data_IF_189056201055
#
_entry.id   IF_189056201055
#
_cell.length_a   1.000
_cell.length_b   1.000
_cell.length_c   1.000
_cell.angle_alpha   90.00
_cell.angle_beta   90.00
_cell.angle_gamma   90.00
#
_symmetry.space_group_name_H-M   'P 1'
#
loop_
_entity.id
_entity.type
_entity.pdbx_description
1 polymer ?
#
# COMPACT_ATOMS: atom_id res chain seq x y z
N UNK A 1 -9.65 6.64 18.05
CA UNK A 1 -9.38 7.71 16.69
C UNK A 1 -9.42 7.10 15.49
N UNK A 2 -10.66 6.71 14.74
CA UNK A 2 -11.17 7.51 13.98
C UNK A 2 -12.94 7.78 14.06
N UNK A 3 -13.48 8.60 14.05
CA UNK A 3 -14.66 9.09 14.07
C UNK A 3 -15.65 8.76 13.19
N UNK A 4 -16.68 8.32 13.44
CA UNK A 4 -17.88 8.37 12.91
C UNK A 4 -18.31 9.65 11.94
N UNK A 5 -18.16 9.79 11.12
CA UNK A 5 -18.89 11.33 10.05
C UNK A 5 -20.60 11.15 9.72
N UNK A 6 -21.27 11.35 10.87
CA UNK A 6 -22.62 11.39 10.57
C UNK A 6 -22.64 12.95 9.25
N UNK A 7 -22.76 12.27 8.03
CA UNK A 7 -22.87 13.29 7.56
C UNK A 7 -24.64 13.85 7.74
N UNK A 8 -25.22 14.64 8.33
CA UNK A 8 -26.58 15.19 8.23
C UNK A 8 -26.78 16.06 6.99
N UNK A 9 -27.71 15.33 6.29
CA UNK A 9 -28.61 15.84 4.82
C UNK A 9 -28.78 17.10 5.37
N UNK A 10 -28.01 18.20 4.97
CA UNK A 10 -28.88 19.52 4.79
C UNK A 10 -30.07 19.41 3.88
N UNK A 11 -30.74 19.55 4.40
CA UNK A 11 -32.16 19.68 2.84
C UNK A 11 -32.23 20.97 2.23
N UNK A 12 -31.14 20.70 1.03
CA UNK A 12 -31.08 21.50 0.09
C UNK A 12 -32.56 21.68 -0.85
N UNK A 13 -33.36 21.17 -0.33
CA UNK A 13 -34.65 21.35 -0.97
C UNK A 13 -35.75 22.41 -1.43
N UNK A 14 -35.47 23.98 -0.31
CA UNK A 14 -36.31 24.93 -0.41
C UNK A 14 -35.55 25.54 -1.13
N UNK A 15 -35.11 25.72 -2.56
CA UNK A 15 -34.21 26.98 -3.30
C UNK A 15 -34.48 26.61 -4.75
N UNK A 16 -35.47 25.67 -5.11
CA UNK A 16 -35.23 25.65 -6.92
C UNK A 16 -36.73 25.82 -7.07
N UNK A 17 -37.03 26.88 -7.98
CA UNK A 17 -38.34 27.44 -8.65
C UNK A 17 -38.86 25.93 -9.79
N UNK A 18 -39.65 25.60 -9.01
CA UNK A 18 -40.63 24.57 -9.81
C UNK A 18 -40.60 24.89 -11.44
N UNK A 19 -40.11 24.03 -12.23
CA UNK A 19 -40.05 24.50 -13.59
C UNK A 19 -41.86 23.96 -13.74
N UNK A 20 -42.60 25.12 -14.33
CA UNK A 20 -43.97 24.86 -14.92
C UNK A 20 -43.52 24.39 -16.62
N UNK A 21 -42.80 22.60 -16.67
CA UNK A 21 -42.95 22.53 -17.73
C UNK A 21 -44.30 21.63 -18.57
N UNK A 22 -45.06 22.79 -18.34
CA UNK A 22 -46.19 22.26 -20.03
C UNK A 22 -46.11 20.93 -20.62
N UNK A 23 -46.69 20.10 -20.35
CA UNK A 23 -47.25 18.74 -21.80
C UNK A 23 -46.18 18.22 -22.15
N UNK A 24 -45.92 16.75 -21.95
CA UNK A 24 -45.39 15.86 -22.26
C UNK A 24 -45.37 15.89 -24.06
N UNK A 25 -44.61 16.41 -24.72
CA UNK A 25 -44.54 16.48 -25.85
C UNK A 25 -43.98 14.81 -26.41
N UNK A 26 -44.72 14.22 -27.13
CA UNK A 26 -44.43 12.74 -27.40
C UNK A 26 -43.40 12.46 -27.99
N UNK A 27 -43.26 13.18 -28.81
CA UNK A 27 -42.23 13.05 -30.29
C UNK A 27 -40.78 13.46 -29.76
N UNK A 28 -40.47 13.69 -28.10
CA UNK A 28 -38.96 14.12 -28.19
C UNK A 28 -38.60 13.47 -27.63
N UNK A 29 -37.33 13.04 -28.21
CA UNK A 29 -36.70 11.82 -27.21
C UNK A 29 -35.99 12.17 -25.76
N UNK A 30 -36.58 11.36 -25.17
CA UNK A 30 -36.02 10.98 -24.07
C UNK A 30 -34.77 10.42 -23.66
N UNK A 31 -33.73 11.25 -22.75
CA UNK A 31 -32.25 10.87 -22.38
C UNK A 31 -32.57 9.46 -21.76
N UNK A 32 -32.07 8.07 -22.23
CA UNK A 32 -32.33 7.46 -21.39
C UNK A 32 -30.76 7.17 -20.34
N UNK A 33 -31.21 6.91 -19.70
CA UNK A 33 -29.93 6.61 -18.45
C UNK A 33 -29.43 4.89 -18.82
N UNK A 34 -28.25 5.14 -19.24
CA UNK A 34 -27.66 3.80 -19.30
C UNK A 34 -27.21 3.26 -18.37
N UNK A 35 -27.47 1.69 -18.40
CA UNK A 35 -26.83 1.27 -17.05
C UNK A 35 -25.53 1.25 -17.25
N UNK A 36 -24.55 1.13 -16.21
CA UNK A 36 -22.96 1.26 -16.12
C UNK A 36 -23.12 -0.41 -16.27
N UNK A 37 -22.27 -1.10 -17.06
CA UNK A 37 -21.65 -1.92 -17.72
C UNK A 37 -21.30 -2.93 -16.27
N UNK A 38 -20.38 -2.36 -15.81
CA UNK A 38 -19.66 -2.64 -14.52
C UNK A 38 -20.68 -2.78 -12.98
N UNK A 39 -21.68 -2.30 -12.92
CA UNK A 39 -22.67 -2.18 -12.26
C UNK A 39 -23.91 -3.31 -13.30
N UNK A 40 -23.90 -3.37 -14.30
CA UNK A 40 -24.89 -4.34 -14.86
C UNK A 40 -24.54 -6.14 -15.09
N UNK A 41 -22.57 -6.33 -14.56
CA UNK A 41 -22.55 -7.64 -14.74
C UNK A 41 -22.51 -7.80 -13.43
N UNK A 42 -23.17 -9.11 -12.99
CA UNK A 42 -22.65 -9.76 -11.78
C UNK A 42 -21.80 -10.27 -11.61
N UNK A 43 -21.19 -10.99 -12.35
CA UNK A 43 -19.98 -11.32 -12.31
C UNK A 43 -18.91 -10.60 -11.67
N UNK A 44 -18.89 -9.32 -12.50
CA UNK A 44 -17.80 -8.32 -11.71
C UNK A 44 -18.03 -7.50 -10.36
N UNK A 45 -19.22 -7.57 -9.79
CA UNK A 45 -19.68 -7.08 -8.71
C UNK A 45 -19.30 -8.49 -8.01
N UNK A 46 -19.17 -9.53 -7.94
CA UNK A 46 -19.07 -10.67 -7.35
C UNK A 46 -17.05 -10.54 -6.83
N UNK A 47 -16.73 -10.69 -8.03
CA UNK A 47 -15.35 -10.45 -8.19
C UNK A 47 -14.84 -9.43 -6.98
N UNK A 48 -15.10 -8.05 -7.08
CA UNK A 48 -14.64 -6.91 -6.20
C UNK A 48 -15.45 -7.11 -5.20
N UNK A 49 -16.54 -7.42 -4.54
CA UNK A 49 -16.98 -8.06 -3.12
C UNK A 49 -15.80 -9.02 -3.06
N UNK A 50 -15.89 -9.65 -3.40
CA UNK A 50 -14.35 -11.34 -3.15
C UNK A 50 -12.75 -10.47 -2.60
N UNK A 51 -12.56 -9.81 -3.73
CA UNK A 51 -11.26 -8.83 -3.42
C UNK A 51 -11.49 -8.37 -2.69
N UNK A 52 -12.21 -7.63 -2.33
CA UNK A 52 -12.57 -6.44 -1.10
C UNK A 52 -12.11 -7.52 0.12
N UNK A 53 -13.46 -8.39 0.41
CA UNK A 53 -13.36 -9.45 1.48
C UNK A 53 -11.75 -10.03 1.86
N UNK A 54 -11.61 -10.02 0.90
CA UNK A 54 -10.14 -10.97 1.26
C UNK A 54 -9.06 -10.05 1.52
N UNK A 55 -8.92 -8.75 1.27
CA UNK A 55 -8.40 -7.48 1.32
C UNK A 55 -8.55 -7.41 2.88
N UNK A 56 -9.54 -7.27 3.40
CA UNK A 56 -9.60 -6.86 4.64
C UNK A 56 -9.96 -7.92 5.46
N UNK A 57 -9.72 -8.88 4.95
CA UNK A 57 -9.59 -10.04 5.92
C UNK A 57 -8.09 -10.68 6.08
N UNK A 58 -7.14 -9.84 5.35
CA UNK A 58 -5.59 -10.30 5.68
C UNK A 58 -5.67 -11.70 4.66
N UNK A 59 -6.62 -12.09 4.13
CA UNK A 59 -6.28 -13.52 3.08
C UNK A 59 -5.72 -12.60 1.75
N UNK A 60 -5.21 -11.94 1.58
CA UNK A 60 -4.27 -11.55 0.61
C UNK A 60 -3.37 -12.31 -0.40
N UNK A 61 -4.00 -13.10 -1.27
CA UNK A 61 -2.75 -12.91 -2.35
C UNK A 61 -1.38 -11.91 -2.20
N UNK A 62 -0.68 -12.54 -1.29
CA UNK A 62 0.61 -12.58 -0.08
C UNK A 62 1.33 -12.14 -1.35
N UNK A 63 1.33 -11.68 -2.67
CA UNK A 63 2.18 -10.71 -3.58
C UNK A 63 2.18 -9.62 -3.07
N UNK A 64 2.78 -8.97 -2.40
CA UNK A 64 3.34 -7.40 -2.22
C UNK A 64 3.84 -7.57 -3.57
N UNK A 65 2.89 -6.21 -4.50
CA UNK A 65 3.03 -5.86 -6.16
C UNK A 65 4.79 -6.38 -6.40
N UNK A 66 5.27 -6.75 -7.15
CA UNK A 66 5.93 -6.94 -7.54
C UNK A 66 7.56 -6.06 -7.44
N UNK A 67 6.70 -4.80 -7.77
CA UNK A 67 7.90 -4.01 -7.69
C UNK A 67 8.08 -3.61 -6.33
N UNK A 68 7.57 -3.74 -5.43
CA UNK A 68 7.72 -3.75 -3.90
C UNK A 68 8.43 -4.64 -3.30
N UNK A 69 8.35 -5.73 -3.87
CA UNK A 69 9.13 -7.28 -3.28
C UNK A 69 10.52 -6.94 -3.60
N UNK A 70 10.56 -6.29 -4.99
CA UNK A 70 12.28 -5.48 -5.86
C UNK A 70 12.72 -4.81 -4.84
N UNK A 71 12.35 -3.83 -4.55
CA UNK A 71 12.19 -2.43 -3.78
C UNK A 71 12.78 -3.12 -2.15
N UNK A 72 11.94 -4.09 -1.52
CA UNK A 72 12.16 -4.27 -0.43
C UNK A 72 13.49 -5.41 -0.30
N UNK A 73 13.61 -6.37 -1.15
CA UNK A 73 14.86 -7.19 -1.74
C UNK A 73 16.52 -6.19 -1.98
N UNK A 74 16.22 -5.14 -2.34
CA UNK A 74 17.18 -4.45 -2.76
C UNK A 74 17.51 -3.99 -1.74
N UNK A 75 16.63 -3.22 -0.65
CA UNK A 75 17.13 -2.75 0.75
C UNK A 75 18.14 -3.65 1.69
N UNK A 76 17.03 -4.75 1.39
CA UNK A 76 17.48 -6.19 2.20
C UNK A 76 18.92 -6.05 2.04
N UNK A 77 19.30 -6.32 0.78
CA UNK A 77 20.52 -6.79 -0.12
C UNK A 77 21.60 -5.81 0.56
N UNK A 78 21.35 -4.32 0.17
CA UNK A 78 22.27 -3.13 0.53
C UNK A 78 22.78 -3.33 2.30
N UNK A 79 21.72 -3.57 2.83
CA UNK A 79 22.31 -3.35 4.48
C UNK A 79 23.37 -4.69 4.48
N UNK A 80 22.79 -5.82 3.85
CA UNK A 80 23.67 -6.95 4.19
C UNK A 80 24.87 -6.99 3.57
N UNK A 81 25.36 -6.33 2.32
CA UNK A 81 26.26 -5.46 1.91
C UNK A 81 27.31 -4.65 2.42
N UNK A 82 26.58 -4.04 3.37
CA UNK A 82 27.22 -2.59 4.31
C UNK A 82 27.64 -3.57 5.32
N UNK A 83 27.05 -4.50 6.17
CA UNK A 83 27.22 -5.44 7.39
C UNK A 83 28.55 -6.25 6.79
N UNK A 84 28.62 -6.70 5.88
CA UNK A 84 29.54 -7.54 5.59
C UNK A 84 31.01 -6.73 4.88
N UNK A 85 30.76 -5.55 4.43
CA UNK A 85 31.87 -4.86 4.57
C UNK A 85 32.55 -4.03 5.66
N UNK A 86 31.50 -3.55 6.79
CA UNK A 86 31.99 -2.96 7.34
C UNK A 86 32.64 -4.10 8.99
N UNK A 87 32.17 -5.38 8.67
CA UNK A 87 32.46 -6.49 9.48
C UNK A 87 34.29 -7.01 8.74
N UNK A 88 34.29 -6.98 7.07
CA UNK A 88 35.33 -7.14 6.75
C UNK A 88 36.84 -6.21 7.27
N UNK A 89 36.33 -4.93 6.99
CA UNK A 89 36.60 -3.33 7.69
C UNK A 89 37.60 -4.14 8.89
N UNK A 90 36.51 -4.10 9.71
CA UNK A 90 37.13 -4.58 11.13
C UNK A 90 38.05 -5.37 11.59
N UNK A 91 37.81 -7.00 10.50
CA UNK A 91 38.72 -8.07 10.36
C UNK A 91 39.83 -7.52 9.80
N UNK A 92 39.99 -6.60 9.52
CA UNK A 92 41.80 -6.08 8.36
C UNK A 92 42.05 -4.85 10.03
N UNK A 93 41.69 -5.03 10.65
CA UNK A 93 42.02 -3.69 12.08
C UNK A 93 42.49 -5.14 12.97
N UNK A 94 41.41 -6.13 13.14
CA UNK A 94 41.60 -6.92 13.91
C UNK A 94 43.64 -7.28 13.94
N UNK A 95 44.10 -7.84 12.94
CA UNK A 95 45.85 -8.02 12.92
C UNK A 95 46.54 -7.33 13.62
N UNK A 96 46.13 -6.10 13.86
CA UNK A 96 47.60 -5.46 14.94
C UNK A 96 46.53 -5.55 16.67
N UNK A 97 45.82 -5.87 16.55
CA UNK A 97 45.08 -5.74 18.04
C UNK A 97 45.19 -7.19 18.53
N UNK A 98 45.40 -8.73 17.40
CA UNK A 98 45.89 -9.45 17.50
C UNK A 98 47.33 -9.82 18.27
N UNK A 99 48.24 -8.78 17.06
CA UNK A 99 49.78 -8.40 17.34
C UNK A 99 50.05 -7.60 18.87
N UNK A 100 48.90 -7.01 18.83
CA UNK A 100 49.67 -6.48 20.35
C UNK A 100 49.20 -7.14 21.41
N UNK A 101 48.02 -7.90 21.43
CA UNK A 101 47.84 -9.19 22.62
C UNK A 101 48.89 -9.79 23.02
N UNK A 102 49.79 -11.07 21.56
CA UNK A 102 50.66 -11.19 21.49
C UNK A 102 52.33 -10.95 22.33
N UNK A 103 52.27 -9.37 21.86
CA UNK A 103 53.34 -8.48 22.44
C UNK A 103 52.90 -8.36 24.17
N UNK A 104 51.77 -8.19 24.54
CA UNK A 104 51.77 -8.16 25.59
C UNK A 104 51.77 -9.20 27.01
N UNK A 105 51.35 -10.44 26.25
CA UNK A 105 51.67 -12.13 26.52
C UNK A 105 53.46 -12.12 26.59
N UNK A 106 53.60 -11.61 26.18
CA UNK A 106 55.42 -12.23 25.89
C UNK A 106 55.82 -11.03 27.11
N UNK A 107 55.58 -9.98 27.07
CA UNK A 107 56.04 -9.00 27.98
C UNK A 107 55.72 -9.77 29.64
N UNK A 108 54.58 -10.25 29.76
CA UNK A 108 53.80 -10.93 31.11
C UNK A 108 54.87 -11.98 31.38
N UNK A 109 55.55 -12.90 30.47
CA UNK A 109 55.93 -14.09 30.82
C UNK A 109 57.51 -13.72 31.11
N UNK A 110 58.07 -12.78 31.20
CA UNK A 110 59.23 -12.62 31.70
C UNK A 110 58.68 -11.88 33.15
#
# INVERSE_FOLDING_TARGET
>A
MYSEIQRERADIGGLMARPEYREWNPELIKPKKLLNPVKASRSHQELHRELLMNHRRGLGVDSKPELQRVLEHRRRNQLIKKKKEELEAKRLQCPFEQELLRRQQRLNQV
#
